data_IF_431575165771
#
_entry.id   IF_431575165771
#
_cell.length_a   1.000
_cell.length_b   1.000
_cell.length_c   1.000
_cell.angle_alpha   90.00
_cell.angle_beta   90.00
_cell.angle_gamma   90.00
#
_symmetry.space_group_name_H-M   'P 1'
#
loop_
_entity.id
_entity.type
_entity.pdbx_description
1 polymer ?
#
# COMPACT_ATOMS: atom_id res chain seq x y z
N UNK A 1 -6.00 -17.89 2.08
CA UNK A 1 -5.23 -18.25 2.16
C UNK A 1 -4.42 -16.90 2.66
N UNK A 2 -4.21 -15.79 1.99
CA UNK A 2 -3.20 -14.75 2.17
C UNK A 2 -4.04 -13.75 3.53
N UNK A 3 -5.35 -14.13 3.65
CA UNK A 3 -6.25 -13.27 5.42
C UNK A 3 -5.26 -14.33 6.32
N UNK A 4 -5.37 -15.95 6.26
CA UNK A 4 -4.95 -16.64 7.34
C UNK A 4 -3.08 -16.31 7.05
N UNK A 5 -2.46 -16.48 6.42
CA UNK A 5 -0.97 -15.83 6.77
C UNK A 5 -1.00 -14.64 7.53
N UNK A 6 -1.46 -13.62 6.97
CA UNK A 6 -1.87 -12.29 8.08
C UNK A 6 -1.81 -12.46 9.03
N UNK A 7 -2.85 -13.09 10.03
CA UNK A 7 -3.50 -13.74 10.89
C UNK A 7 -2.19 -14.20 11.96
N UNK A 8 -1.81 -15.69 11.16
CA UNK A 8 -0.20 -15.98 11.42
C UNK A 8 0.73 -15.62 12.19
N UNK A 9 0.70 -13.73 11.65
CA UNK A 9 1.76 -13.49 11.62
C UNK A 9 2.21 -13.24 10.54
N UNK A 10 2.39 -13.27 8.90
CA UNK A 10 2.79 -12.47 8.15
C UNK A 10 2.59 -11.38 8.04
N UNK A 11 3.62 -10.44 7.85
CA UNK A 11 3.84 -8.70 7.90
C UNK A 11 3.09 -8.24 6.74
N UNK A 12 3.71 -8.82 5.45
CA UNK A 12 3.22 -8.50 3.88
C UNK A 12 3.36 -9.50 3.26
N UNK A 13 2.18 -9.15 1.93
CA UNK A 13 2.25 -10.28 1.16
C UNK A 13 2.81 -9.41 -0.52
N UNK A 14 3.02 -10.44 -1.49
CA UNK A 14 3.41 -9.83 -2.71
C UNK A 14 3.02 -10.74 -3.71
N UNK A 15 2.21 -10.68 -4.81
CA UNK A 15 1.70 -11.83 -5.46
C UNK A 15 2.65 -11.34 -7.01
N UNK A 16 2.93 -12.73 -7.48
CA UNK A 16 3.59 -12.92 -8.61
C UNK A 16 2.64 -12.43 -9.84
N UNK A 17 3.16 -12.44 -10.73
CA UNK A 17 4.91 -11.59 -11.34
C UNK A 17 4.63 -10.23 -10.99
N UNK A 18 5.83 -10.42 -10.26
CA UNK A 18 6.21 -8.81 -9.48
C UNK A 18 7.26 -8.37 -9.80
N UNK A 19 8.05 -6.71 -10.05
CA UNK A 19 9.35 -6.67 -10.25
C UNK A 19 9.89 -6.56 -8.83
N UNK A 20 11.31 -6.93 -9.10
CA UNK A 20 12.23 -6.17 -8.36
C UNK A 20 12.40 -5.29 -7.37
N UNK A 21 11.98 -4.11 -8.12
CA UNK A 21 11.88 -2.83 -7.22
C UNK A 21 10.61 -3.00 -6.47
N UNK A 22 9.46 -3.67 -6.57
CA UNK A 22 8.29 -3.97 -5.64
C UNK A 22 8.57 -5.17 -4.75
N UNK A 23 9.55 -6.03 -5.17
CA UNK A 23 10.08 -6.33 -3.82
C UNK A 23 10.85 -5.88 -3.07
N UNK A 24 12.05 -5.00 -3.09
CA UNK A 24 13.04 -4.56 -2.39
C UNK A 24 12.33 -3.44 -1.76
N UNK A 25 11.21 -2.84 -2.25
CA UNK A 25 10.50 -1.62 -1.31
C UNK A 25 9.73 -2.90 -0.15
N UNK A 26 9.19 -3.64 -0.79
CA UNK A 26 8.64 -4.39 0.27
C UNK A 26 9.81 -4.89 1.55
N UNK A 27 10.93 -5.34 1.25
CA UNK A 27 11.89 -5.93 1.65
C UNK A 27 12.14 -4.36 2.88
N UNK A 28 12.23 -3.38 2.70
CA UNK A 28 12.67 -1.69 3.17
C UNK A 28 11.73 -1.81 4.37
N UNK A 29 10.37 -2.18 3.80
CA UNK A 29 9.34 -1.70 4.80
C UNK A 29 9.21 -2.56 5.84
N UNK A 30 9.63 -4.15 5.88
CA UNK A 30 9.47 -4.81 6.70
C UNK A 30 10.40 -4.41 7.49
N UNK A 31 11.74 -4.28 6.98
CA UNK A 31 13.26 -4.10 7.71
C UNK A 31 13.02 -2.73 8.77
N UNK A 32 12.41 -2.09 8.41
CA UNK A 32 12.27 -0.64 8.83
C UNK A 32 10.80 -1.13 10.20
N UNK A 33 10.11 -1.96 9.79
CA UNK A 33 9.04 -2.17 11.09
C UNK A 33 9.60 -2.29 12.08
N UNK A 34 10.82 -3.55 11.45
CA UNK A 34 11.78 -4.73 12.62
C UNK A 34 12.58 -3.60 13.61
N UNK A 35 13.10 -2.69 12.61
CA UNK A 35 13.88 -1.84 13.48
C UNK A 35 13.07 -1.07 14.49
N UNK A 36 11.88 -0.58 14.48
CA UNK A 36 10.83 0.13 15.61
C UNK A 36 10.32 -0.50 16.17
N UNK A 37 10.28 -2.07 15.83
CA UNK A 37 9.70 -2.79 17.26
C UNK A 37 11.35 -2.90 18.49
N UNK A 38 11.98 -2.88 17.69
CA UNK A 38 13.46 -3.74 18.24
C UNK A 38 13.50 -2.63 19.02
N UNK A 39 13.52 -1.31 19.34
CA UNK A 39 13.42 -0.07 19.86
C UNK A 39 12.29 0.08 20.90
N UNK A 40 11.01 -0.85 20.40
CA UNK A 40 10.01 -0.73 21.64
C UNK A 40 10.35 -1.39 22.84
N UNK A 41 11.28 -0.69 23.69
CA UNK A 41 11.04 -1.40 24.86
C UNK A 41 9.73 -1.96 26.00
N UNK A 42 9.18 -0.71 25.99
CA UNK A 42 7.79 -0.62 26.29
C UNK A 42 6.73 0.40 25.36
N UNK A 43 6.09 -0.78 25.01
CA UNK A 43 5.07 -0.05 23.76
C UNK A 43 4.36 1.26 24.16
N UNK A 44 4.04 1.85 24.07
CA UNK A 44 3.17 3.42 24.26
C UNK A 44 2.68 3.58 23.12
N UNK A 45 1.25 3.65 23.22
CA UNK A 45 0.21 3.99 21.99
C UNK A 45 0.60 4.84 20.82
N UNK A 46 1.29 5.42 21.06
CA UNK A 46 1.93 6.51 19.73
C UNK A 46 2.79 5.75 18.61
N UNK A 47 3.37 4.81 19.44
CA UNK A 47 4.25 3.78 18.83
C UNK A 47 3.58 2.80 18.39
N UNK A 48 2.63 2.27 18.97
CA UNK A 48 1.36 1.28 18.40
C UNK A 48 0.64 1.81 17.01
N UNK A 49 0.70 3.34 17.15
CA UNK A 49 -0.08 4.24 16.22
C UNK A 49 0.93 4.37 14.67
N UNK A 50 1.98 4.69 15.18
CA UNK A 50 3.16 4.87 13.84
C UNK A 50 3.53 3.67 13.51
N UNK A 51 3.48 2.46 14.32
CA UNK A 51 3.91 0.89 13.35
C UNK A 51 3.08 0.66 12.34
N UNK A 52 1.20 0.58 13.31
CA UNK A 52 0.09 0.02 13.31
C UNK A 52 -1.31 0.51 12.53
N UNK A 53 -0.94 2.16 12.78
CA UNK A 53 -1.98 2.99 12.03
C UNK A 53 -2.01 2.76 10.58
N UNK A 54 -2.90 4.10 9.80
CA UNK A 54 -2.83 3.91 8.66
C UNK A 54 -1.82 3.91 7.95
N UNK A 55 -1.48 2.86 7.02
CA UNK A 55 -0.34 2.92 6.15
C UNK A 55 -0.07 4.45 5.64
N UNK A 56 0.79 4.77 6.01
CA UNK A 56 1.09 6.19 4.88
C UNK A 56 1.04 5.72 3.89
N UNK A 57 0.37 6.52 2.30
CA UNK A 57 0.34 6.17 1.08
C UNK A 57 1.72 5.49 0.27
N UNK A 58 1.79 4.35 0.10
CA UNK A 58 3.13 3.55 0.22
C UNK A 58 3.05 4.17 -1.33
N UNK A 59 4.40 4.25 -2.27
CA UNK A 59 5.10 5.18 -3.30
C UNK A 59 3.53 4.93 -4.14
N UNK A 60 3.45 5.97 -4.99
CA UNK A 60 2.39 5.70 -6.28
C UNK A 60 2.82 5.27 -7.46
N UNK A 61 3.94 4.41 -7.01
CA UNK A 61 4.53 3.31 -8.19
C UNK A 61 2.74 2.68 -8.60
N UNK A 62 2.40 3.17 -9.89
CA UNK A 62 1.44 2.64 -10.29
C UNK A 62 1.64 1.13 -10.68
N UNK A 63 0.61 0.08 -10.36
CA UNK A 63 0.92 -1.37 -10.74
C UNK A 63 1.55 -1.31 -12.28
N UNK A 64 2.16 -2.08 -12.69
CA UNK A 64 2.57 -2.92 -13.95
C UNK A 64 1.44 -2.82 -15.06
N UNK A 65 1.49 -2.26 -15.74
CA UNK A 65 0.25 -2.14 -16.84
C UNK A 65 -0.60 -0.91 -16.43
N UNK A 66 0.03 -0.10 -15.61
CA UNK A 66 -1.29 1.09 -15.16
C UNK A 66 0.12 2.26 -15.78
N UNK A 67 -0.51 3.46 -16.78
CA UNK A 67 -0.17 4.59 -17.17
C UNK A 67 -0.02 5.55 -16.41
N UNK A 68 0.93 6.29 -15.78
CA UNK A 68 0.87 7.47 -15.21
C UNK A 68 -0.07 8.25 -15.92
N UNK A 69 -0.22 8.63 -16.94
CA UNK A 69 -0.90 9.67 -17.95
C UNK A 69 -2.52 9.42 -17.59
N UNK A 70 -2.79 7.75 -17.84
CA UNK A 70 -4.31 7.37 -17.55
C UNK A 70 -4.34 7.66 -16.02
N UNK A 71 -3.74 7.17 -15.42
CA UNK A 71 -3.91 7.42 -13.73
C UNK A 71 -4.50 9.34 -13.28
N UNK A 72 -3.77 10.29 -14.17
CA UNK A 72 -4.18 11.18 -14.22
C UNK A 72 -5.52 12.49 -14.72
N UNK A 73 -5.47 11.44 -15.85
CA UNK A 73 -6.83 11.07 -16.44
C UNK A 73 -8.26 10.76 -15.94
N UNK A 74 -8.21 9.98 -14.83
CA UNK A 74 -8.81 9.12 -13.99
C UNK A 74 -9.35 9.91 -12.55
N UNK A 75 -8.14 10.41 -12.08
CA UNK A 75 -8.35 11.33 -10.59
C UNK A 75 -8.54 12.67 -11.13
N UNK A 76 -8.65 13.47 -12.57
CA UNK A 76 -9.04 14.18 -12.88
C UNK A 76 -11.03 14.06 -13.30
N UNK A 77 -11.30 13.02 -13.92
CA UNK A 77 -12.92 12.73 -13.91
C UNK A 77 -13.53 13.08 -12.65
N UNK A 78 -12.58 11.94 -12.00
CA UNK A 78 -13.17 11.52 -10.59
C UNK A 78 -13.75 12.83 -9.73
N UNK A 79 -12.37 13.75 -9.59
CA UNK A 79 -12.90 15.06 -9.43
C UNK A 79 -13.66 15.90 -9.53
N UNK A 80 -13.72 16.11 -10.93
CA UNK A 80 -15.26 16.92 -11.21
C UNK A 80 -16.70 16.10 -11.21
N UNK A 81 -16.39 14.89 -10.83
CA UNK A 81 -17.74 14.13 -10.52
C UNK A 81 -17.67 13.81 -9.39
N UNK A 82 -18.48 14.65 -8.11
CA UNK A 82 -18.57 14.71 -6.62
C UNK A 82 -19.41 13.77 -5.70
N UNK A 83 -20.26 13.25 -7.04
CA UNK A 83 -21.50 12.37 -7.22
C UNK A 83 -20.99 10.62 -6.30
N UNK A 84 -19.89 10.43 -7.73
CA UNK A 84 -18.95 9.57 -8.09
C UNK A 84 -19.73 8.87 -9.52
N UNK A 85 -18.38 8.00 -9.94
CA UNK A 85 -18.69 7.10 -11.25
C UNK A 85 -18.54 5.90 -10.82
N UNK A 86 -19.32 5.22 -11.74
CA UNK A 86 -18.97 3.59 -12.13
C UNK A 86 -17.32 3.93 -12.98
N UNK A 87 -16.69 2.69 -12.77
CA UNK A 87 -15.50 2.19 -13.43
C UNK A 87 -15.82 2.09 -14.67
N UNK A 88 -16.98 1.98 -15.43
CA UNK A 88 -17.33 2.01 -17.12
C UNK A 88 -17.62 3.33 -17.41
N UNK A 89 -18.71 4.42 -16.66
CA UNK A 89 -18.56 5.34 -16.91
C UNK A 89 -17.35 6.23 -17.00
N UNK A 90 -16.36 5.80 -16.01
CA UNK A 90 -14.61 6.61 -16.06
C UNK A 90 -14.30 6.28 -17.26
N UNK A 91 -14.37 4.92 -18.10
CA UNK A 91 -13.95 4.79 -19.40
C UNK A 91 -14.20 5.06 -20.58
N UNK A 92 -15.18 5.41 -20.82
CA UNK A 92 -15.87 6.26 -21.91
C UNK A 92 -15.37 7.65 -21.83
#
# INVERSE_FOLDING_TARGET
VIRAALRAGALHYLIKPFSRSALQEQLRHVASLRTRLDKLGEARQEDVDQIFGTRPPGSRELPKGLAAPTADLVERILRDHPEGLSASECAE
#
